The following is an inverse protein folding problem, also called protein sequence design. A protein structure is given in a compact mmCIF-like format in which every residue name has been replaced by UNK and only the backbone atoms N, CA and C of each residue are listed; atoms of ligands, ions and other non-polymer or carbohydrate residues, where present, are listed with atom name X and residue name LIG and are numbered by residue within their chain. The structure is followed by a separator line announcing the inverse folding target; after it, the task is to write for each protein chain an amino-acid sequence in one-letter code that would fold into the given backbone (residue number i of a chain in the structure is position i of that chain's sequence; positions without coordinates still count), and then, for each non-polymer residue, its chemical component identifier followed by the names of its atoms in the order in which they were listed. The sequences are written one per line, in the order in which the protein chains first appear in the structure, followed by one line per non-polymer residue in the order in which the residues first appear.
data_IF_680057448694
#
_entry.id   IF_680057448694
#
_cell.length_a   1.000
_cell.length_b   1.000
_cell.length_c   1.000
_cell.angle_alpha   90.00
_cell.angle_beta   90.00
_cell.angle_gamma   90.00
#
_symmetry.space_group_name_H-M   'P 1'
#
loop_
_entity.id
_entity.type
_entity.pdbx_description
1 polymer ?
#
# COMPACT_ATOMS: atom_id res chain seq x y z
N UNK A 1 -13.95 10.90 7.33
CA UNK A 1 -15.32 11.05 6.40
C UNK A 1 -14.52 10.34 4.56
N UNK A 2 -13.59 10.96 4.13
CA UNK A 2 -13.17 10.60 3.15
C UNK A 2 -12.64 8.61 2.79
N UNK A 3 -11.90 8.19 4.04
CA UNK A 3 -11.59 6.85 4.01
C UNK A 3 -13.17 6.11 4.18
N UNK A 4 -13.83 6.62 4.45
CA UNK A 4 -15.40 6.05 4.46
C UNK A 4 -15.71 5.50 3.03
N UNK A 5 -15.99 7.01 2.18
CA UNK A 5 -16.29 7.14 0.87
C UNK A 5 -15.22 6.02 0.18
N UNK A 6 -14.26 5.86 0.45
CA UNK A 6 -13.36 4.77 -0.22
C UNK A 6 -13.76 3.60 0.14
N UNK A 7 -14.18 2.99 1.12
CA UNK A 7 -14.34 2.05 1.42
C UNK A 7 -15.84 1.54 1.38
N UNK A 8 -16.74 2.64 0.95
CA UNK A 8 -17.91 2.10 0.47
C UNK A 8 -17.66 2.29 -0.91
N UNK A 9 -17.05 2.87 -1.69
CA UNK A 9 -16.48 2.43 -3.35
C UNK A 9 -16.00 1.10 -2.90
N UNK A 10 -15.02 0.61 -2.35
CA UNK A 10 -14.38 -0.41 -2.41
C UNK A 10 -15.84 -2.07 -1.91
N UNK A 11 -16.09 -1.47 -1.25
CA UNK A 11 -17.44 -2.33 -0.68
C UNK A 11 -18.25 -3.04 -1.96
N UNK A 12 -18.21 -2.20 -3.10
CA UNK A 12 -19.13 -2.18 -4.19
C UNK A 12 -18.17 -2.58 -5.85
N UNK A 13 -16.99 -3.00 -5.55
CA UNK A 13 -16.10 -2.98 -6.39
C UNK A 13 -15.42 -2.29 -7.48
N UNK A 14 -16.06 -0.54 -6.60
CA UNK A 14 -15.84 0.04 -7.67
C UNK A 14 -14.12 1.26 -7.34
N UNK A 15 -13.29 0.64 -7.43
CA UNK A 15 -11.93 0.17 -7.31
C UNK A 15 -11.24 1.47 -8.29
N UNK A 16 -11.61 2.20 -9.40
CA UNK A 16 -11.13 3.19 -10.17
C UNK A 16 -11.85 4.13 -9.60
N UNK A 17 -13.07 4.19 -8.97
CA UNK A 17 -13.18 5.64 -8.43
C UNK A 17 -12.95 5.68 -7.31
N UNK A 18 -12.38 5.04 -6.19
CA UNK A 18 -11.86 4.69 -4.95
C UNK A 18 -10.28 5.06 -5.24
N UNK A 19 -9.83 4.61 -6.07
CA UNK A 19 -8.48 5.10 -6.59
C UNK A 19 -8.38 6.84 -7.12
N UNK A 20 -9.31 7.29 -8.17
CA UNK A 20 -9.26 8.28 -8.36
C UNK A 20 -9.59 9.66 -6.87
N UNK A 21 -10.71 9.48 -6.30
CA UNK A 21 -10.67 10.14 -5.12
C UNK A 21 -9.69 10.03 -4.17
N UNK A 22 -8.86 8.59 -4.20
CA UNK A 22 -7.65 8.90 -2.98
C UNK A 22 -6.51 9.79 -3.62
N UNK A 23 -5.68 9.90 -5.33
CA UNK A 23 -5.37 10.55 -5.67
C UNK A 23 -5.87 11.93 -5.72
N UNK A 24 -6.99 12.45 -5.52
CA UNK A 24 -7.27 13.97 -5.73
C UNK A 24 -7.43 14.31 -4.62
N UNK A 25 -6.97 13.40 -3.51
CA UNK A 25 -6.98 13.81 -2.11
C UNK A 25 -5.63 14.05 -1.58
N UNK A 26 -4.33 13.62 -2.41
CA UNK A 26 -3.26 13.78 -2.41
C UNK A 26 -2.70 14.85 -3.08
N UNK A 27 -3.69 15.74 -3.59
CA UNK A 27 -3.00 16.33 -4.51
C UNK A 27 -3.84 17.95 -3.87
N UNK A 28 -4.72 17.88 -3.40
CA UNK A 28 -5.43 18.70 -2.84
C UNK A 28 -4.77 19.25 -1.32
N UNK A 29 -4.64 18.13 0.04
CA UNK A 29 -4.49 17.82 1.15
C UNK A 29 -2.92 17.86 1.22
N UNK A 30 -2.16 19.30 0.78
CA UNK A 30 -0.21 18.75 1.23
C UNK A 30 0.05 18.73 2.17
N UNK A 31 -0.71 18.59 3.10
CA UNK A 31 -0.53 18.14 4.85
C UNK A 31 -1.96 17.59 5.07
N UNK A 32 -1.21 15.94 5.09
CA UNK A 32 -2.55 15.07 5.46
C UNK A 32 -2.35 13.23 5.22
N UNK A 33 -1.58 13.22 4.26
CA UNK A 33 -1.45 11.58 3.80
C UNK A 33 -0.74 10.99 4.86
N UNK A 34 -1.86 9.68 5.43
CA UNK A 34 -1.46 8.74 6.72
C UNK A 34 -0.70 7.71 5.93
N UNK A 35 0.15 6.93 6.31
CA UNK A 35 0.50 6.02 6.13
C UNK A 35 -0.86 4.76 5.77
N UNK A 36 -1.54 4.53 6.51
CA UNK A 36 -2.81 4.19 6.46
C UNK A 36 -3.53 4.59 4.79
N UNK A 37 -3.49 5.69 4.48
CA UNK A 37 -4.16 6.29 3.32
C UNK A 37 -3.17 5.97 2.27
N UNK A 38 -1.67 5.41 2.29
CA UNK A 38 -0.57 5.13 1.63
C UNK A 38 -0.93 3.58 1.38
N UNK A 39 -1.26 3.19 2.03
CA UNK A 39 -0.95 1.41 2.03
C UNK A 39 -2.50 1.33 1.21
N UNK A 40 -4.16 1.72 1.38
CA UNK A 40 -5.02 1.84 0.60
C UNK A 40 -4.93 2.61 -0.77
N UNK A 41 -4.02 3.61 -1.22
CA UNK A 41 -3.96 3.79 -2.57
C UNK A 41 -2.73 2.47 -2.89
N UNK A 42 -2.05 1.87 -2.53
CA UNK A 42 -1.13 1.29 -3.15
C UNK A 42 -1.98 -0.07 -3.04
N UNK A 43 -3.15 -0.55 -2.69
CA UNK A 43 -3.65 -1.49 -2.83
C UNK A 43 -5.05 -1.16 -4.25
N UNK A 44 -5.55 -0.03 -4.08
CA UNK A 44 -6.35 0.36 -5.10
C UNK A 44 -5.56 0.59 -6.56
N UNK A 45 -4.38 0.83 -6.48
CA UNK A 45 -3.52 1.03 -8.01
C UNK A 45 -3.18 -0.71 -8.27
N UNK A 46 -2.72 -1.35 -7.51
CA UNK A 46 -2.65 -3.15 -7.69
C UNK A 46 -3.82 -3.66 -8.19
N UNK A 47 -5.04 -3.22 -7.64
CA UNK A 47 -6.32 -3.53 -8.61
C UNK A 47 -6.78 -2.93 -9.67
N UNK A 48 -6.49 -1.87 -9.94
CA UNK A 48 -6.82 -1.12 -10.95
C UNK A 48 -5.83 -1.17 -12.10
N UNK A 49 -4.46 -0.62 -12.09
CA UNK A 49 -3.36 -0.72 -12.72
C UNK A 49 -2.35 -1.71 -12.58
N UNK A 50 -2.00 -3.17 -11.66
CA UNK A 50 -1.37 -3.87 -11.80
C UNK A 50 -0.23 -3.94 -10.49
N UNK A 51 0.63 -4.73 -10.56
CA UNK A 51 1.84 -4.77 -9.75
C UNK A 51 2.74 -3.69 -10.17
N UNK A 52 2.94 -3.73 -11.10
CA UNK A 52 4.36 -2.67 -12.21
C UNK A 52 4.06 -1.08 -11.57
N UNK A 53 2.87 -0.73 -12.04
CA UNK A 53 2.15 0.57 -11.00
C UNK A 53 2.37 0.47 -9.41
N UNK A 54 2.02 -0.38 -8.50
CA UNK A 54 1.78 -0.19 -7.46
C UNK A 54 3.23 0.15 -6.80
N UNK A 55 4.56 -0.83 -8.09
CA UNK A 55 5.79 -0.70 -7.36
C UNK A 55 6.33 0.60 -7.60
N UNK A 56 5.89 1.15 -9.11
CA UNK A 56 6.57 2.22 -9.21
C UNK A 56 5.80 3.70 -7.66
N UNK A 57 4.59 3.44 -7.07
CA UNK A 57 3.62 4.52 -6.42
C UNK A 57 4.93 3.89 -5.24
N UNK A 58 5.01 2.40 -4.85
CA UNK A 58 5.78 2.20 -3.59
C UNK A 58 6.88 3.01 -3.71
N UNK A 59 7.71 2.86 -5.00
CA UNK A 59 9.30 3.75 -4.79
C UNK A 59 9.28 5.17 -5.11
N UNK A 60 8.22 6.12 -5.29
CA UNK A 60 7.89 7.19 -5.18
C UNK A 60 7.83 8.00 -3.41
N UNK A 61 7.14 6.93 -2.78
CA UNK A 61 7.00 7.27 -1.61
C UNK A 61 8.91 7.53 -0.32
N UNK A 62 8.62 8.47 0.06
CA UNK A 62 9.71 9.06 1.08
C UNK A 62 9.77 7.71 2.20
N UNK A 63 10.96 7.44 2.17
CA UNK A 63 11.81 6.17 3.11
C UNK A 63 10.93 5.96 4.54
N UNK A 64 10.82 7.11 4.91
CA UNK A 64 10.03 7.31 6.43
C UNK A 64 8.91 6.61 6.43
N UNK A 65 7.96 7.25 5.00
CA UNK A 65 6.47 6.43 5.25
C UNK A 65 6.52 5.04 4.53
N UNK A 66 7.23 4.27 4.14
CA UNK A 66 7.57 2.97 3.70
C UNK A 66 7.73 2.09 5.34
N UNK A 67 6.69 2.11 5.76
CA UNK A 67 6.36 1.41 7.22
C UNK A 67 5.96 -0.11 6.69
N UNK A 68 6.07 -0.76 7.91
CA UNK A 68 5.22 -1.97 7.90
C UNK A 68 3.77 -2.25 6.96
N UNK A 69 2.92 -1.33 7.23
CA UNK A 69 1.51 -0.90 6.70
C UNK A 69 2.01 -1.05 5.11
N UNK A 70 2.57 -0.41 4.70
CA UNK A 70 2.81 0.15 3.52
C UNK A 70 3.45 -0.93 2.94
N UNK A 71 4.53 -2.12 3.28
CA UNK A 71 4.95 -2.99 2.87
C UNK A 71 4.12 -4.38 3.10
N UNK A 72 3.21 -4.44 3.98
CA UNK A 72 2.22 -5.04 4.21
C UNK A 72 1.36 -5.21 3.26
N UNK A 73 0.54 -4.44 2.65
CA UNK A 73 0.03 -4.09 1.43
C UNK A 73 0.69 -4.70 0.44
N UNK A 74 2.27 -4.24 0.21
CA UNK A 74 3.03 -5.02 -1.26
C UNK A 74 3.31 -6.18 -1.11
N UNK A 75 3.18 -6.77 0.02
CA UNK A 75 3.13 -7.98 0.34
C UNK A 75 2.04 -8.85 -0.25
N UNK A 76 0.84 -8.39 0.18
CA UNK A 76 -0.58 -8.77 -0.25
C UNK A 76 -1.11 -8.79 -1.41
N UNK A 77 -0.62 -8.27 -2.16
CA UNK A 77 0.00 -7.65 -3.83
C UNK A 77 0.69 -8.75 -3.95
N UNK A 78 1.61 -8.95 -4.00
CA UNK A 78 2.30 -10.43 -4.24
C UNK A 78 2.11 -11.63 -4.32
N UNK A 79 1.24 -11.68 -3.13
CA UNK A 79 0.84 -13.18 -3.07
C UNK A 79 -0.97 -13.15 -3.15
N UNK A 80 -1.59 -12.17 -4.06
CA UNK A 80 -3.06 -12.32 -4.80
C UNK A 80 -2.43 -12.66 -6.19
N UNK A 81 -0.87 -12.25 -6.50
CA UNK A 81 -0.31 -12.41 -8.02
C UNK A 81 0.57 -13.34 -8.37
N UNK A 82 0.87 -14.14 -7.36
CA UNK A 82 1.58 -14.87 -7.26
C UNK A 82 3.21 -14.73 -8.08
N UNK A 83 3.40 -13.68 -7.13
CA UNK A 83 4.72 -12.90 -7.45
C UNK A 83 5.61 -13.57 -6.50
N UNK A 84 5.66 -14.78 -5.93
CA UNK A 84 6.57 -15.53 -5.06
C UNK A 84 7.88 -14.88 -4.96
N UNK A 85 8.97 -14.78 -6.16
CA UNK A 85 10.35 -14.13 -6.28
C UNK A 85 10.03 -12.60 -5.46
N UNK A 86 9.32 -11.69 -6.00
CA UNK A 86 9.25 -10.42 -5.33
C UNK A 86 8.74 -10.48 -3.73
N UNK A 87 7.57 -11.44 -3.49
CA UNK A 87 7.51 -11.15 -2.08
C UNK A 87 8.55 -12.05 -1.19
N UNK A 88 9.56 -12.84 -1.59
CA UNK A 88 10.77 -13.33 -0.97
C UNK A 88 11.50 -11.91 -0.78
N UNK A 89 12.12 -11.40 -2.05
CA UNK A 89 12.97 -10.46 -1.89
C UNK A 89 12.55 -9.39 -0.58
N UNK A 90 11.28 -9.01 -1.31
CA UNK A 90 10.69 -8.00 -0.17
C UNK A 90 10.44 -8.27 1.23
N UNK A 91 10.21 -9.86 1.60
CA UNK A 91 10.32 -10.14 3.35
C UNK A 91 11.84 -10.14 3.59
N UNK A 92 12.98 -9.90 2.75
CA UNK A 92 14.21 -10.38 2.87
C UNK A 92 14.60 -8.52 3.25
N UNK A 93 14.40 -7.48 2.05
CA UNK A 93 14.19 -6.50 2.90
C UNK A 93 13.78 -5.60 4.00
N UNK A 94 12.87 -6.20 4.53
CA UNK A 94 12.25 -6.14 5.58
C UNK A 94 12.71 -6.74 6.86
N UNK A 95 13.51 -7.34 6.82
CA UNK A 95 14.61 -8.17 8.35
C UNK A 95 15.55 -7.52 8.16
N UNK A 96 16.21 -6.57 6.64
CA UNK A 96 17.45 -6.03 6.78
C UNK A 96 17.23 -4.67 7.56
N UNK A 97 15.87 -3.98 6.97
CA UNK A 97 16.25 -2.85 7.81
C UNK A 97 15.42 -2.95 9.15
N UNK A 98 15.41 -3.73 9.73
CA UNK A 98 15.05 -4.05 11.56
C UNK A 98 13.48 -3.96 11.73
N UNK A 99 12.61 -3.68 10.61
CA UNK A 99 10.89 -3.50 10.32
C UNK A 99 10.46 -4.26 10.75
N UNK A 100 11.38 -5.82 10.95
CA UNK A 100 10.17 -6.93 11.43
C UNK A 100 10.82 -7.16 13.25
N UNK A 101 11.66 -6.32 13.70
CA UNK A 101 12.06 -6.29 14.68
C UNK A 101 11.54 -6.16 15.96
N UNK A 102 10.35 -5.82 15.68
CA UNK A 102 9.08 -5.62 16.76
C UNK A 102 7.93 -6.89 16.20
N UNK A 103 8.18 -7.94 16.01
CA UNK A 103 6.87 -9.12 15.16
C UNK A 103 7.42 -10.16 16.36
N UNK A 104 7.94 -10.34 16.48
CA UNK A 104 8.79 -11.76 17.02
C UNK A 104 8.92 -11.97 18.11
N UNK A 105 8.54 -10.36 19.29
CA UNK A 105 8.60 -10.67 20.97
C UNK A 105 6.72 -10.76 21.49
N UNK A 106 6.05 -11.64 20.28
CA UNK A 106 4.69 -11.15 20.92
C UNK A 106 4.10 -12.58 19.75
N UNK A 107 4.84 -13.57 19.34
CA UNK A 107 4.24 -15.19 19.36
C UNK A 107 5.01 -16.11 19.63
#
# INVERSE_FOLDING_TARGET
MLQTIIRHLCSFGRFKQALEVSEFMSEEMRYGISVGDMAVRLDLILKVHGVEQAEKYFDSLPDTMRTFQVYGALLNCYAHHKCLEKEEATVQIMRESRLLSNAVSLM
#
